data_IF_358253573502
#
_entry.id   IF_358253573502
#
_cell.length_a   1.000
_cell.length_b   1.000
_cell.length_c   1.000
_cell.angle_alpha   90.00
_cell.angle_beta   90.00
_cell.angle_gamma   90.00
#
_symmetry.space_group_name_H-M   'P 1'
#
loop_
_entity.id
_entity.type
_entity.pdbx_description
1 polymer ?
#
# COMPACT_ATOMS: atom_id res chain seq x y z
N UNK A 1 -29.07 -18.74 -58.42
CA UNK A 1 -27.29 -18.41 -57.64
C UNK A 1 -27.80 -17.38 -56.60
N UNK A 2 -27.79 -17.76 -55.51
CA UNK A 2 -28.08 -16.66 -54.27
C UNK A 2 -27.19 -16.48 -53.97
N UNK A 3 -26.29 -14.93 -54.44
CA UNK A 3 -25.16 -14.58 -53.59
C UNK A 3 -25.75 -13.98 -52.20
N UNK A 4 -24.94 -14.66 -51.32
CA UNK A 4 -25.40 -14.03 -49.82
C UNK A 4 -24.69 -12.86 -49.89
N UNK A 5 -25.81 -11.82 -49.28
CA UNK A 5 -25.64 -10.72 -49.18
C UNK A 5 -24.88 -10.42 -47.89
N UNK A 6 -23.27 -9.81 -48.37
CA UNK A 6 -22.07 -9.45 -47.22
C UNK A 6 -22.52 -8.53 -46.45
N UNK A 7 -23.61 -8.45 -45.72
CA UNK A 7 -24.18 -6.96 -45.02
C UNK A 7 -22.60 -6.80 -44.17
N UNK A 8 -22.26 -5.54 -44.99
CA UNK A 8 -20.92 -4.24 -44.68
C UNK A 8 -21.31 -3.95 -43.21
N UNK A 9 -20.64 -4.61 -42.10
CA UNK A 9 -20.57 -4.42 -41.03
C UNK A 9 -20.45 -2.87 -40.92
N UNK A 10 -21.39 -2.00 -39.70
CA UNK A 10 -20.81 -0.53 -39.68
C UNK A 10 -19.36 -0.50 -39.47
N UNK A 11 -18.68 1.01 -40.12
CA UNK A 11 -17.63 1.19 -39.85
C UNK A 11 -16.91 1.47 -38.72
N UNK A 12 -17.92 2.35 -37.93
CA UNK A 12 -17.69 1.67 -36.42
C UNK A 12 -17.27 0.63 -35.74
N UNK A 13 -17.71 -0.47 -36.24
CA UNK A 13 -17.79 -2.04 -35.35
C UNK A 13 -16.29 -2.41 -35.86
N UNK A 14 -15.91 -2.01 -37.63
CA UNK A 14 -14.52 -2.65 -38.13
C UNK A 14 -14.01 -1.62 -37.37
N UNK A 15 -13.58 -0.15 -37.12
CA UNK A 15 -12.35 0.34 -36.38
C UNK A 15 -12.20 -0.25 -35.10
N UNK A 16 -13.22 -0.62 -34.50
CA UNK A 16 -13.54 -1.20 -32.93
C UNK A 16 -12.21 -2.86 -32.89
N UNK A 17 -12.64 -3.32 -33.89
CA UNK A 17 -12.37 -4.37 -34.17
C UNK A 17 -10.90 -4.48 -34.85
N UNK A 18 -10.10 -3.94 -35.87
CA UNK A 18 -9.40 -3.52 -36.19
C UNK A 18 -8.47 -3.11 -34.81
N UNK A 19 -8.76 -2.15 -33.74
CA UNK A 19 -8.34 -2.00 -32.73
C UNK A 19 -8.49 -3.38 -31.54
N UNK A 20 -9.25 -4.42 -31.53
CA UNK A 20 -9.05 -5.37 -30.81
C UNK A 20 -7.77 -6.35 -31.26
N UNK A 21 -7.85 -6.64 -32.38
CA UNK A 21 -6.87 -7.36 -33.04
C UNK A 21 -5.33 -6.81 -32.53
N UNK A 22 -5.25 -5.70 -32.82
CA UNK A 22 -3.85 -4.98 -33.01
C UNK A 22 -3.43 -4.79 -31.50
N UNK A 23 -4.63 -5.72 -30.79
CA UNK A 23 -4.32 -5.51 -28.89
C UNK A 23 -3.98 -6.70 -28.78
N UNK A 24 -4.84 -8.02 -29.46
CA UNK A 24 -4.27 -9.27 -29.18
C UNK A 24 -2.87 -9.47 -29.89
N UNK A 25 -2.60 -8.62 -30.92
CA UNK A 25 -1.09 -8.91 -31.85
C UNK A 25 -0.13 -8.45 -30.23
N UNK A 26 -0.08 -7.35 -30.03
CA UNK A 26 0.53 -6.71 -29.16
C UNK A 26 0.67 -7.67 -28.04
N UNK A 27 -0.93 -8.21 -27.09
CA UNK A 27 -1.01 -9.24 -25.87
C UNK A 27 -0.30 -10.39 -26.09
N UNK A 28 0.21 -11.01 -27.78
CA UNK A 28 0.65 -12.03 -28.28
C UNK A 28 -0.56 -13.20 -27.85
N UNK A 29 -1.63 -12.87 -27.91
CA UNK A 29 -3.10 -13.80 -28.00
C UNK A 29 -2.85 -14.67 -28.88
N UNK A 30 -3.51 -15.64 -28.74
CA UNK A 30 -3.31 -16.78 -30.08
C UNK A 30 -5.01 -16.73 -30.29
N UNK A 31 -5.89 -16.84 -29.50
CA UNK A 31 -6.99 -16.88 -29.18
C UNK A 31 -7.58 -15.35 -28.56
N UNK A 32 -8.69 -15.53 -29.64
CA UNK A 32 -9.72 -14.33 -29.60
C UNK A 32 -10.65 -14.07 -28.95
N UNK A 33 -10.78 -15.19 -27.45
CA UNK A 33 -11.60 -15.47 -26.48
C UNK A 33 -11.52 -13.90 -25.55
N UNK A 34 -12.87 -13.48 -25.47
CA UNK A 34 -12.90 -12.46 -24.22
C UNK A 34 -12.48 -12.58 -22.73
N UNK A 35 -11.96 -14.02 -22.67
CA UNK A 35 -11.82 -14.39 -21.43
C UNK A 35 -9.88 -14.57 -21.39
N UNK A 36 -9.37 -14.37 -22.67
CA UNK A 36 -8.24 -14.75 -22.66
C UNK A 36 -7.42 -12.79 -22.34
N UNK A 37 -8.31 -12.48 -22.99
CA UNK A 37 -8.25 -10.71 -22.77
C UNK A 37 -8.61 -9.60 -21.99
N UNK A 38 -9.35 -10.37 -20.99
CA UNK A 38 -9.34 -10.11 -19.51
C UNK A 38 -8.39 -10.78 -18.71
N UNK A 39 -8.21 -11.84 -18.98
CA UNK A 39 -7.01 -12.45 -18.29
C UNK A 39 -5.59 -11.79 -18.43
N UNK A 40 -5.08 -11.77 -20.01
CA UNK A 40 -4.00 -10.88 -19.89
C UNK A 40 -4.25 -9.18 -19.82
N UNK A 41 -4.86 -8.88 -19.65
CA UNK A 41 -5.40 -7.39 -18.96
C UNK A 41 -5.05 -7.11 -17.56
N UNK A 42 -5.44 -8.23 -16.68
CA UNK A 42 -5.36 -8.66 -15.08
C UNK A 42 -4.30 -8.70 -15.35
N UNK A 43 -3.20 -9.63 -15.93
CA UNK A 43 -2.08 -9.98 -15.58
C UNK A 43 -0.99 -8.56 -16.26
N UNK A 44 -1.03 -7.49 -16.79
CA UNK A 44 -0.45 -6.76 -17.14
C UNK A 44 -0.65 -5.74 -16.33
N UNK A 45 -1.82 -5.52 -15.52
CA UNK A 45 -2.29 -4.49 -15.09
C UNK A 45 -1.39 -5.12 -13.12
N UNK A 46 -0.98 -6.61 -13.06
CA UNK A 46 -0.78 -6.76 -11.72
C UNK A 46 0.75 -6.70 -12.06
N UNK A 47 1.70 -7.02 -13.11
CA UNK A 47 2.58 -6.96 -13.80
C UNK A 47 2.78 -5.13 -13.36
N UNK A 48 2.10 -4.08 -14.01
CA UNK A 48 2.56 -2.58 -14.10
C UNK A 48 2.40 -2.38 -12.07
N UNK A 49 1.70 -2.44 -11.58
CA UNK A 49 1.39 -2.49 -10.32
C UNK A 49 2.60 -3.10 -9.33
N UNK A 50 3.17 -4.53 -10.04
CA UNK A 50 4.62 -5.23 -9.49
C UNK A 50 5.42 -4.11 -9.74
N UNK A 51 5.68 -3.84 -10.54
CA UNK A 51 6.76 -2.83 -11.35
C UNK A 51 6.86 -1.36 -10.70
N UNK A 52 5.46 -0.88 -9.96
CA UNK A 52 5.25 0.21 -9.96
C UNK A 52 6.42 0.67 -7.93
N UNK A 53 5.68 -0.87 -7.37
CA UNK A 53 6.01 -1.26 -5.86
C UNK A 53 7.61 -1.47 -6.05
N UNK A 54 8.12 -2.25 -7.17
CA UNK A 54 9.30 -2.49 -7.13
C UNK A 54 10.17 -0.65 -7.22
N UNK A 55 9.68 -0.23 -8.25
CA UNK A 55 10.74 1.04 -9.05
C UNK A 55 10.21 2.38 -6.61
N UNK A 56 8.99 1.88 -6.38
CA UNK A 56 9.07 2.92 -4.96
C UNK A 56 10.19 2.60 -4.24
N UNK A 57 10.34 1.46 -3.83
CA UNK A 57 10.95 0.51 -3.34
C UNK A 57 12.50 0.85 -3.58
N UNK A 58 12.69 0.75 -4.54
CA UNK A 58 14.19 0.78 -5.30
C UNK A 58 14.11 2.48 -4.88
N UNK A 59 14.11 3.45 -5.71
CA UNK A 59 14.02 5.18 -5.01
C UNK A 59 14.43 4.99 -3.40
N UNK A 60 13.08 4.10 -2.52
CA UNK A 60 13.82 4.64 -1.61
C UNK A 60 14.84 3.66 -0.92
N UNK A 61 15.24 2.61 -1.15
CA UNK A 61 16.75 2.03 -0.83
C UNK A 61 17.80 3.15 -1.38
N UNK A 62 17.65 3.63 -2.79
CA UNK A 62 18.73 4.72 -2.78
C UNK A 62 18.81 6.13 -1.98
N UNK A 63 17.88 6.61 -1.64
CA UNK A 63 17.80 7.77 -0.55
C UNK A 63 18.31 7.35 0.70
N UNK A 64 17.93 6.10 1.19
CA UNK A 64 18.57 5.09 2.42
C UNK A 64 20.54 5.43 2.11
N UNK A 65 20.61 4.94 1.22
CA UNK A 65 21.97 4.53 0.83
C UNK A 65 22.65 6.12 0.47
N UNK A 66 21.51 6.83 0.16
CA UNK A 66 22.69 7.87 -0.44
C UNK A 66 22.88 9.13 1.13
N UNK A 67 21.56 8.67 2.11
CA UNK A 67 22.41 9.18 3.56
C UNK A 67 23.00 8.59 4.54
N UNK A 68 23.15 7.14 3.97
CA UNK A 68 24.17 6.60 4.52
C UNK A 68 25.72 6.67 4.23
N UNK A 69 25.51 6.93 2.87
CA UNK A 69 27.11 7.59 2.28
C UNK A 69 27.67 8.61 2.86
N UNK A 70 26.43 9.73 2.67
CA UNK A 70 26.72 11.04 3.33
C UNK A 70 27.16 11.38 4.76
N UNK A 71 26.74 10.12 5.83
CA UNK A 71 26.62 9.66 7.08
C UNK A 71 28.80 9.26 7.17
N UNK A 72 28.37 7.87 6.15
CA UNK A 72 30.27 7.69 6.36
C UNK A 72 31.52 8.53 5.76
N UNK A 73 31.03 9.44 5.24
CA UNK A 73 31.54 10.59 4.30
C UNK A 73 32.04 11.94 5.30
N UNK A 74 30.83 12.01 6.11
CA UNK A 74 30.88 12.92 7.06
C UNK A 74 31.79 12.02 8.75
N UNK A 75 31.72 11.26 8.84
CA UNK A 75 32.39 10.25 9.92
C UNK A 75 34.02 9.89 9.28
N UNK A 76 34.16 9.77 8.06
CA UNK A 76 35.80 9.66 7.70
C UNK A 76 36.61 10.78 7.69
N UNK A 77 35.69 12.25 7.29
CA UNK A 77 35.83 13.77 7.37
C UNK A 77 36.43 14.04 8.70
N UNK A 78 35.61 12.99 9.96
CA UNK A 78 35.65 13.71 11.12
C UNK A 78 37.09 12.68 11.62
N UNK A 79 37.41 11.67 11.37
CA UNK A 79 38.30 10.64 11.41
C UNK A 79 39.47 11.26 10.87
N UNK A 80 39.46 12.03 9.64
CA UNK A 80 40.55 12.39 9.15
C UNK A 80 41.29 13.59 9.88
N UNK A 81 40.10 14.79 10.73
CA UNK A 81 40.68 15.97 11.12
C UNK A 81 41.37 15.58 12.43
N UNK A 82 40.70 14.71 13.19
CA UNK A 82 41.46 13.79 14.33
C UNK A 82 42.98 13.06 14.37
N UNK A 83 42.74 12.35 13.25
CA UNK A 83 44.42 12.21 13.13
C UNK A 83 45.14 13.06 12.59
N UNK A 84 44.76 14.06 11.88
CA UNK A 84 45.44 15.50 11.35
C UNK A 84 45.78 15.80 12.87
N UNK A 85 44.71 16.37 13.82
CA UNK A 85 44.71 16.62 15.21
C UNK A 85 45.87 16.04 16.24
N UNK A 86 45.42 14.78 16.17
CA UNK A 86 46.87 14.01 17.00
C UNK A 86 47.98 13.77 16.27
N UNK A 87 47.84 14.09 14.90
CA UNK A 87 49.39 13.90 14.11
C UNK A 87 50.29 15.52 14.41
N UNK A 88 49.45 16.82 14.50
CA UNK A 88 50.28 17.83 15.31
C UNK A 88 50.19 18.24 16.55
N UNK A 89 49.49 17.12 17.28
CA UNK A 89 49.95 17.13 18.76
C UNK A 89 51.21 16.71 18.94
N UNK A 90 51.38 15.58 18.13
CA UNK A 90 52.20 14.64 18.58
C UNK A 90 53.65 15.43 17.76
N UNK A 91 53.75 15.94 16.89
CA UNK A 91 54.77 17.03 16.06
C UNK A 91 55.13 18.02 17.27
N UNK A 92 53.78 18.49 17.70
CA UNK A 92 54.39 20.12 18.63
C UNK A 92 55.03 19.54 20.01
N UNK A 93 55.12 18.80 19.99
CA UNK A 93 56.14 17.82 21.66
C UNK A 93 55.54 18.55 22.47
N UNK A 94 54.14 18.44 22.75
CA UNK A 94 53.32 18.58 23.91
C UNK A 94 53.37 17.06 24.85
N UNK A 95 54.28 17.64 26.13
CA UNK A 95 54.88 16.34 27.02
C UNK A 95 53.77 15.30 27.44
N UNK A 96 54.09 13.94 27.17
CA UNK A 96 53.16 12.96 27.48
C UNK A 96 52.64 13.37 28.99
N UNK A 97 53.12 14.02 29.74
CA UNK A 97 52.85 14.71 31.23
C UNK A 97 51.60 15.59 30.98
N UNK A 98 51.55 16.40 30.26
CA UNK A 98 50.39 17.25 29.75
C UNK A 98 49.43 16.86 29.49
N UNK A 99 49.13 15.69 28.22
CA UNK A 99 47.99 15.03 27.91
C UNK A 99 47.40 13.68 29.72
N UNK A 100 48.25 13.43 30.13
CA UNK A 100 47.87 12.97 31.11
C UNK A 100 46.91 13.79 32.05
N UNK A 101 47.24 14.69 32.29
CA UNK A 101 46.60 15.96 33.04
C UNK A 101 45.31 16.53 32.46
N UNK A 102 45.34 16.48 31.35
CA UNK A 102 44.04 16.68 30.72
C UNK A 102 43.10 15.80 30.37
N UNK A 103 43.36 14.89 30.59
CA UNK A 103 42.67 13.10 30.56
C UNK A 103 42.09 13.11 31.98
N UNK A 104 43.08 13.33 33.06
CA UNK A 104 42.63 13.73 34.63
C UNK A 104 41.32 14.70 35.24
N UNK A 105 41.54 15.82 33.96
CA UNK A 105 40.88 16.83 34.38
C UNK A 105 39.62 16.29 33.66
N UNK A 106 39.75 16.25 32.50
CA UNK A 106 38.31 15.27 31.69
C UNK A 106 37.14 14.02 32.55
N UNK A 107 38.20 13.35 33.07
CA UNK A 107 37.76 12.45 33.74
C UNK A 107 36.64 12.72 35.25
N UNK A 108 37.94 14.27 35.89
CA UNK A 108 36.57 14.71 36.78
C UNK A 108 35.84 15.64 36.76
N UNK A 109 35.32 16.01 35.42
CA UNK A 109 34.29 16.80 35.07
C UNK A 109 33.15 16.00 34.06
N UNK A 110 33.67 14.43 33.67
CA UNK A 110 32.64 13.37 33.71
C UNK A 110 32.15 12.97 34.65
N UNK A 111 33.05 12.54 35.83
CA UNK A 111 32.62 12.28 37.33
C UNK A 111 31.44 13.84 37.79
N UNK A 112 31.33 14.76 37.71
CA UNK A 112 31.35 15.67 38.19
C UNK A 112 29.59 15.92 36.93
N UNK A 113 29.57 15.56 35.81
CA UNK A 113 28.10 15.49 35.17
C UNK A 113 27.37 14.51 35.28
N UNK A 114 28.29 12.88 35.88
CA UNK A 114 27.60 12.10 36.05
C UNK A 114 26.63 12.05 37.43
N UNK A 115 27.57 12.66 38.33
CA UNK A 115 26.55 13.13 39.82
C UNK A 115 25.47 14.25 39.30
N UNK A 116 25.74 15.14 38.60
CA UNK A 116 24.67 16.32 38.38
C UNK A 116 23.21 15.36 37.23
N UNK A 117 23.52 14.72 36.85
CA UNK A 117 22.80 14.17 35.81
C UNK A 117 22.04 12.76 36.60
N UNK A 118 22.94 12.31 37.60
CA UNK A 118 22.08 11.91 39.24
C UNK A 118 21.35 12.26 40.01
N UNK A 119 21.69 13.87 40.27
CA UNK A 119 21.20 14.79 40.65
C UNK A 119 19.63 15.39 40.03
N UNK A 120 19.65 15.51 39.28
CA UNK A 120 18.85 15.47 38.50
C UNK A 120 17.48 14.63 38.33
N UNK A 121 16.15 14.75 38.89
CA UNK A 121 15.17 14.13 39.18
C UNK A 121 14.53 14.09 37.60
N UNK A 122 14.92 12.75 37.42
CA UNK A 122 14.40 12.03 36.49
C UNK A 122 12.68 12.21 36.43
N UNK A 123 11.99 13.35 35.65
CA UNK A 123 11.04 13.70 35.60
C UNK A 123 9.96 12.41 34.91
N UNK A 124 9.68 11.25 35.29
CA UNK A 124 9.31 10.27 34.53
C UNK A 124 8.19 11.21 33.70
N UNK A 125 8.30 10.90 32.23
CA UNK A 125 7.14 11.72 31.65
C UNK A 125 5.56 11.07 31.97
N UNK A 126 4.79 11.50 32.66
CA UNK A 126 3.53 11.26 32.54
C UNK A 126 2.93 10.57 31.76
N UNK A 127 2.95 10.51 30.58
CA UNK A 127 2.29 9.63 29.75
C UNK A 127 3.58 9.10 28.72
N UNK A 128 4.00 7.46 29.13
CA UNK A 128 4.80 6.78 28.85
C UNK A 128 4.12 6.22 27.22
N UNK A 129 5.54 5.89 26.25
CA UNK A 129 5.34 5.74 25.21
C UNK A 129 4.51 4.36 24.50
N UNK A 130 4.43 3.82 26.13
CA UNK A 130 3.53 2.32 25.74
C UNK A 130 2.10 2.73 25.91
N UNK A 131 1.93 3.79 26.96
CA UNK A 131 0.31 4.50 27.32
C UNK A 131 -0.05 4.85 25.51
N UNK A 132 0.43 5.73 24.81
CA UNK A 132 0.33 6.36 23.25
C UNK A 132 0.10 5.36 22.54
N UNK A 133 0.97 4.00 22.31
CA UNK A 133 0.57 2.95 21.54
C UNK A 133 -0.83 2.30 21.70
N UNK A 134 -1.10 1.94 23.45
CA UNK A 134 -2.11 1.43 23.69
C UNK A 134 -3.23 2.60 23.58
N UNK A 135 -3.14 3.52 23.30
CA UNK A 135 -4.30 4.33 22.78
C UNK A 135 -4.34 4.79 21.48
N UNK A 136 -3.01 4.34 20.48
CA UNK A 136 -3.42 4.37 19.34
C UNK A 136 -4.06 3.51 18.60
N UNK A 137 -4.46 2.36 19.58
CA UNK A 137 -5.04 0.96 18.99
C UNK A 137 -6.11 0.85 19.43
N UNK A 138 -6.33 1.47 20.39
CA UNK A 138 -7.91 1.43 21.43
C UNK A 138 -8.78 2.52 19.71
N UNK A 139 -7.91 3.40 19.27
CA UNK A 139 -8.32 4.53 18.31
C UNK A 139 -8.53 3.57 17.26
N UNK A 140 -7.57 3.06 16.81
CA UNK A 140 -7.90 1.81 15.20
C UNK A 140 -8.81 1.18 15.33
N UNK A 141 -9.21 0.42 17.01
CA UNK A 141 -10.21 -0.82 16.96
C UNK A 141 -11.48 0.05 16.84
N UNK A 142 -11.60 1.10 17.70
CA UNK A 142 -12.68 1.84 17.31
C UNK A 142 -13.38 2.72 15.82
N UNK A 143 -12.23 3.27 15.48
CA UNK A 143 -12.34 3.57 14.12
C UNK A 143 -13.21 2.32 13.46
N UNK A 144 -12.58 0.80 13.10
CA UNK A 144 -13.04 -0.02 12.44
C UNK A 144 -14.29 -0.66 12.86
N UNK A 145 -14.54 -0.85 14.51
CA UNK A 145 -15.98 -0.77 14.71
C UNK A 145 -17.32 0.74 13.85
N UNK A 146 -16.62 1.64 14.11
CA UNK A 146 -17.31 2.59 13.25
C UNK A 146 -17.47 2.51 11.69
N UNK A 147 -16.54 1.58 10.90
CA UNK A 147 -16.71 0.97 9.47
C UNK A 147 -17.33 0.39 9.28
N UNK A 148 -17.73 -0.40 10.02
CA UNK A 148 -18.57 -2.13 10.37
C UNK A 148 -20.10 -1.13 10.64
N UNK A 149 -20.11 -0.32 11.01
CA UNK A 149 -21.62 0.49 11.57
C UNK A 149 -22.02 0.63 10.49
N UNK A 150 -21.15 1.88 9.98
CA UNK A 150 -21.52 3.10 9.27
C UNK A 150 -21.77 1.90 7.69
N UNK A 151 -21.08 0.55 7.35
CA UNK A 151 -20.88 -0.03 5.87
C UNK A 151 -22.77 -1.21 6.44
N UNK A 152 -23.17 -1.36 7.26
CA UNK A 152 -24.10 -1.84 7.94
C UNK A 152 -25.32 -1.10 7.46
N UNK A 153 -25.34 0.18 8.30
CA UNK A 153 -26.28 1.30 7.37
C UNK A 153 -26.29 1.77 6.26
N UNK A 154 -25.32 1.71 5.56
CA UNK A 154 -24.90 1.87 3.89
C UNK A 154 -26.01 0.68 3.56
N UNK A 155 -25.87 -0.36 3.95
CA UNK A 155 -26.61 -2.02 3.83
C UNK A 155 -28.36 -1.87 3.41
N UNK A 156 -28.76 -1.15 4.34
CA UNK A 156 -29.76 -0.96 4.83
C UNK A 156 -30.46 0.60 4.26
N UNK A 157 -29.72 1.47 3.68
CA UNK A 157 -30.03 2.24 3.15
C UNK A 157 -31.15 2.62 1.52
N UNK A 158 -32.06 2.11 2.42
CA UNK A 158 -32.99 1.64 0.95
C UNK A 158 -34.33 0.67 1.39
N UNK A 159 -34.38 0.26 3.32
CA UNK A 159 -34.83 -0.52 3.81
C UNK A 159 -35.86 0.11 4.65
N UNK A 160 -37.28 0.22 4.54
CA UNK A 160 -38.28 1.19 5.29
C UNK A 160 -37.59 0.80 6.87
N UNK A 161 -37.54 2.48 7.77
CA UNK A 161 -37.41 2.66 9.23
C UNK A 161 -38.23 1.35 10.19
N UNK A 162 -39.55 1.25 9.71
CA UNK A 162 -40.30 -0.37 9.99
C UNK A 162 -39.78 -0.80 9.67
N UNK A 163 -39.76 -1.67 10.82
CA UNK A 163 -39.36 -3.02 10.61
C UNK A 163 -40.22 -3.98 9.81
N UNK A 164 -41.57 -3.70 10.63
CA UNK A 164 -43.00 -4.73 9.96
C UNK A 164 -42.86 -4.58 8.07
N UNK A 165 -42.90 -3.66 7.66
CA UNK A 165 -42.98 -2.89 6.70
C UNK A 165 -41.94 -2.81 5.68
N UNK A 166 -40.68 -3.13 6.11
CA UNK A 166 -39.45 -3.81 5.48
C UNK A 166 -39.95 -5.06 5.34
N UNK A 167 -40.31 -6.29 6.17
CA UNK A 167 -40.42 -7.52 5.66
C UNK A 167 -41.58 -7.77 5.26
N UNK A 168 -42.66 -7.13 5.10
CA UNK A 168 -43.46 -7.27 3.57
C UNK A 168 -42.78 -7.07 2.45
N UNK A 169 -42.26 -6.33 2.53
CA UNK A 169 -41.24 -5.45 1.25
C UNK A 169 -40.81 -6.74 0.80
N UNK A 170 -39.76 -7.42 1.40
CA UNK A 170 -38.86 -8.25 1.49
C UNK A 170 -39.37 -9.55 0.76
N UNK A 171 -40.31 -10.09 1.70
CA UNK A 171 -41.30 -10.98 0.78
C UNK A 171 -41.93 -11.10 -0.38
N UNK A 172 -41.84 -9.26 -0.84
CA UNK A 172 -42.73 -9.15 -1.71
C UNK A 172 -41.96 -9.04 -2.86
N UNK A 173 -40.65 -8.93 -2.64
CA UNK A 173 -39.58 -8.87 -3.35
C UNK A 173 -38.99 -10.17 -4.23
N UNK A 174 -39.03 -10.92 -2.80
CA UNK A 174 -38.71 -12.45 -3.14
C UNK A 174 -39.76 -13.57 -3.73
N UNK A 175 -41.14 -12.83 -3.78
CA UNK A 175 -41.87 -13.73 -4.64
C UNK A 175 -42.22 -13.21 -5.91
N UNK A 176 -42.00 -12.03 -6.49
CA UNK A 176 -41.04 -11.26 -7.50
C UNK A 176 -39.82 -12.37 -8.48
N UNK A 177 -39.04 -12.20 -7.33
CA UNK A 177 -37.74 -12.88 -7.72
C UNK A 177 -38.15 -14.41 -8.33
N UNK A 178 -38.86 -14.81 -7.61
CA UNK A 178 -38.98 -16.41 -8.07
C UNK A 178 -39.56 -16.44 -8.82
N UNK A 179 -40.75 -15.59 -8.99
CA UNK A 179 -41.77 -15.89 -10.18
C UNK A 179 -40.89 -15.40 -11.40
N UNK A 180 -39.88 -14.38 -11.55
CA UNK A 180 -38.72 -14.43 -12.73
C UNK A 180 -37.75 -15.48 -12.77
N UNK A 181 -37.41 -16.00 -11.67
CA UNK A 181 -36.39 -17.11 -11.94
C UNK A 181 -37.34 -18.14 -13.08
N UNK A 182 -38.83 -18.66 -12.31
CA UNK A 182 -39.28 -19.87 -12.98
C UNK A 182 -39.38 -19.15 -14.62
N UNK A 183 -40.14 -17.37 -14.84
CA UNK A 183 -39.71 -17.08 -16.40
C UNK A 183 -38.64 -17.56 -17.21
N UNK A 184 -37.69 -17.43 -16.41
CA UNK A 184 -36.12 -17.50 -16.79
C UNK A 184 -36.16 -19.16 -17.57
N UNK A 185 -36.51 -20.62 -16.27
CA UNK A 185 -36.48 -21.34 -16.39
C UNK A 185 -37.43 -21.81 -17.34
N UNK A 186 -38.79 -21.55 -17.31
CA UNK A 186 -39.32 -21.93 -19.30
C UNK A 186 -38.55 -21.33 -19.96
N UNK A 187 -38.23 -20.24 -20.16
CA UNK A 187 -37.94 -19.57 -21.46
C UNK A 187 -36.38 -20.09 -22.20
N UNK A 188 -35.69 -20.89 -20.86
CA UNK A 188 -34.72 -21.73 -21.37
C UNK A 188 -35.24 -22.81 -21.77
N UNK A 189 -35.96 -23.75 -21.09
CA UNK A 189 -36.28 -24.80 -21.17
C UNK A 189 -36.91 -24.47 -23.25
N UNK A 190 -37.76 -23.71 -22.93
CA UNK A 190 -38.11 -23.59 -24.77
C UNK A 190 -36.98 -23.21 -25.47
N UNK A 191 -36.28 -22.52 -25.33
CA UNK A 191 -34.78 -22.34 -26.25
C UNK A 191 -34.27 -23.98 -26.36
N UNK A 192 -34.27 -24.74 -25.60
CA UNK A 192 -33.65 -25.76 -25.90
C UNK A 192 -34.15 -27.32 -26.31
N UNK A 193 -35.93 -26.93 -26.18
CA UNK A 193 -36.79 -27.86 -27.20
C UNK A 193 -36.46 -27.01 -28.48
N UNK A 194 -36.36 -25.65 -28.87
CA UNK A 194 -36.68 -25.39 -30.48
C UNK A 194 -35.17 -25.79 -31.05
N UNK A 195 -33.98 -26.15 -30.57
CA UNK A 195 -32.82 -26.44 -31.42
C UNK A 195 -32.49 -28.23 -31.68
N UNK A 196 -33.64 -29.11 -31.42
CA UNK A 196 -33.16 -30.07 -31.72
C UNK A 196 -34.29 -30.70 -32.57
#
# INVERSE_FOLDING_TARGET
MDMEVIQCLPDELEQKLEALVSIAEILGLDDMSFANYSRALVQLSEEQLSLKRTLIRLAFIERQLTTHLAAAKHEHHQIQKWTEHFQSDIQSGESMEDNTRRREALLRKAKEYRKELSTLPISEPSVTISDLIAQSDRIKQRKELIKAKRNKIKAFKGVSPNLDLARTQLHDARAEQMKLFQLRERLMEKMTSGVS
#
